data_IF_488180805323
#
_entry.id   IF_488180805323
#
_cell.length_a   1.000
_cell.length_b   1.000
_cell.length_c   1.000
_cell.angle_alpha   90.00
_cell.angle_beta   90.00
_cell.angle_gamma   90.00
#
_symmetry.space_group_name_H-M   'P 1'
#
loop_
_entity.id
_entity.type
_entity.pdbx_description
1 polymer ?
#
# COMPACT_ATOMS: atom_id res chain seq x y z
N UNK A 1 -10.59 0.73 13.19
CA UNK A 1 -11.01 1.95 12.16
C UNK A 1 -11.13 1.14 10.99
N UNK A 2 -12.05 1.12 10.03
CA UNK A 2 -12.52 0.72 9.25
C UNK A 2 -11.73 1.52 7.61
N UNK A 3 -11.16 1.01 6.88
CA UNK A 3 -10.21 2.22 5.81
C UNK A 3 -10.55 0.68 4.72
N UNK A 4 -10.38 1.77 3.00
CA UNK A 4 -10.40 1.39 2.03
C UNK A 4 -9.28 0.72 2.11
N UNK A 5 -9.15 -0.28 0.83
CA UNK A 5 -7.77 -0.85 0.18
C UNK A 5 -6.69 0.37 0.40
N UNK A 6 -6.71 1.43 -0.56
CA UNK A 6 -5.83 2.28 -0.81
C UNK A 6 -5.70 2.63 0.50
N UNK A 7 -5.79 2.57 1.70
CA UNK A 7 -5.22 3.27 3.04
C UNK A 7 -4.13 1.91 3.73
N UNK A 8 -4.55 0.46 3.80
CA UNK A 8 -3.96 -0.91 3.52
C UNK A 8 -2.62 -0.72 2.21
N UNK A 9 -3.17 -0.60 1.37
CA UNK A 9 -1.64 -0.59 0.02
C UNK A 9 -1.42 0.58 -0.06
N UNK A 10 -1.52 1.68 0.40
CA UNK A 10 -0.22 3.11 1.19
C UNK A 10 0.58 2.49 2.42
N UNK A 11 0.02 1.81 3.55
CA UNK A 11 0.83 1.34 4.86
C UNK A 11 1.83 -0.32 4.39
N UNK A 12 1.16 -1.07 3.40
CA UNK A 12 2.02 -1.96 2.74
C UNK A 12 3.28 -1.71 1.81
N UNK A 13 2.85 -0.18 1.45
CA UNK A 13 3.99 0.38 0.72
C UNK A 13 4.91 1.09 1.33
N UNK A 14 4.54 1.95 2.57
CA UNK A 14 5.66 2.14 3.35
C UNK A 14 5.80 1.04 4.78
N UNK A 15 5.27 0.10 4.68
CA UNK A 15 6.00 -1.25 5.09
C UNK A 15 6.87 -1.94 4.46
N UNK A 16 7.00 -1.53 3.08
CA UNK A 16 8.05 -1.57 1.94
C UNK A 16 7.55 -3.43 1.61
N UNK A 17 6.34 -3.98 1.14
CA UNK A 17 6.36 -5.29 1.35
C UNK A 17 4.95 -4.99 0.47
N UNK A 18 4.51 -4.38 -0.34
CA UNK A 18 3.26 -4.29 -1.01
C UNK A 18 3.48 -5.48 -2.34
N UNK A 19 4.99 -5.43 -2.88
CA UNK A 19 5.03 -6.32 -3.88
C UNK A 19 5.04 -7.61 -2.91
N UNK A 20 5.21 -8.61 -2.15
CA UNK A 20 5.09 -9.42 -2.08
C UNK A 20 3.57 -9.68 -1.18
N UNK A 21 2.77 -8.92 -1.08
CA UNK A 21 1.78 -9.22 -0.49
C UNK A 21 0.45 -9.19 -1.63
N UNK A 22 0.68 -7.98 -1.85
CA UNK A 22 -0.41 -7.44 -2.77
C UNK A 22 0.03 -6.90 -4.89
N UNK A 23 1.10 -7.86 -5.06
CA UNK A 23 1.99 -7.75 -6.31
C UNK A 23 1.34 -7.10 -7.51
N UNK A 24 -0.50 -7.65 -7.63
CA UNK A 24 -0.65 -7.51 -8.94
C UNK A 24 -2.03 -6.41 -8.80
N UNK A 25 -2.34 -5.61 -7.40
CA UNK A 25 -3.41 -5.18 -7.35
C UNK A 25 -3.35 -4.31 -6.24
N UNK A 26 -4.25 -3.93 -5.27
CA UNK A 26 -4.72 -3.33 -4.27
C UNK A 26 -5.56 -4.88 -3.09
N UNK A 27 -5.44 -4.36 -1.68
CA UNK A 27 -6.10 -5.38 -1.00
C UNK A 27 -7.24 -5.80 -1.40
N UNK A 28 -8.00 -7.26 -1.31
CA UNK A 28 -8.89 -7.86 -1.76
C UNK A 28 -10.15 -7.13 -0.21
N UNK A 29 -11.29 -7.42 -0.40
CA UNK A 29 -12.14 -6.96 0.54
C UNK A 29 -12.41 -7.54 1.33
N UNK A 30 -12.28 -6.98 2.75
CA UNK A 30 -11.84 -7.31 3.81
C UNK A 30 -10.98 -7.63 4.68
N UNK A 31 -9.34 -7.90 3.79
CA UNK A 31 -8.22 -7.86 4.08
C UNK A 31 -8.10 -6.93 5.59
N UNK A 32 -7.09 -7.42 5.88
CA UNK A 32 -6.69 -7.19 7.13
C UNK A 32 -5.26 -7.04 7.89
N UNK A 33 -4.68 -6.00 8.24
CA UNK A 33 -3.24 -6.28 8.92
C UNK A 33 -3.54 -5.70 10.79
N UNK A 34 -2.10 -6.36 11.16
CA UNK A 34 -2.59 -6.60 12.58
C UNK A 34 -1.43 -6.27 13.22
N UNK A 35 -1.27 -5.37 14.01
CA UNK A 35 0.30 -5.39 14.82
C UNK A 35 0.06 -5.91 16.21
N UNK A 36 1.04 -6.31 16.76
CA UNK A 36 1.07 -6.55 17.75
C UNK A 36 2.66 -6.37 18.71
N UNK A 37 2.22 -5.65 19.90
CA UNK A 37 3.92 -5.12 21.06
C UNK A 37 4.13 -6.41 21.87
N UNK A 38 5.06 -6.75 21.45
CA UNK A 38 5.41 -7.95 22.56
C UNK A 38 6.58 -7.33 23.72
N UNK A 39 6.31 -7.90 24.72
CA UNK A 39 7.64 -8.17 25.70
C UNK A 39 8.33 -9.28 26.10
N UNK A 40 9.54 -9.33 25.31
CA UNK A 40 10.20 -10.60 25.64
C UNK A 40 11.53 -10.29 25.99
N UNK A 41 11.92 -10.92 27.32
CA UNK A 41 12.82 -11.01 28.33
C UNK A 41 13.68 -9.36 28.48
N UNK A 42 12.31 -8.66 28.53
CA UNK A 42 12.82 -6.85 28.60
C UNK A 42 12.85 -6.40 27.62
N UNK A 43 12.38 -7.04 26.36
CA UNK A 43 13.02 -6.01 25.18
C UNK A 43 11.23 -6.27 24.15
N UNK A 44 11.49 -5.25 23.14
CA UNK A 44 9.69 -4.89 22.96
C UNK A 44 10.05 -5.53 21.15
N UNK A 45 9.50 -6.39 20.99
CA UNK A 45 9.30 -6.85 19.44
C UNK A 45 7.92 -6.75 18.97
N UNK A 46 7.85 -6.18 17.59
CA UNK A 46 7.22 -6.28 16.70
C UNK A 46 6.85 -7.32 15.81
N UNK A 47 5.27 -7.96 15.92
CA UNK A 47 4.63 -9.14 14.93
C UNK A 47 3.41 -8.59 14.05
N UNK A 48 3.67 -8.66 12.85
CA UNK A 48 2.68 -7.90 12.06
C UNK A 48 2.00 -9.35 11.27
N UNK A 49 0.65 -9.28 11.11
CA UNK A 49 0.13 -10.30 10.48
C UNK A 49 -1.01 -10.05 9.72
N UNK A 50 -1.53 -10.30 8.67
CA UNK A 50 -2.02 -10.01 7.19
C UNK A 50 -3.21 -11.14 7.11
N UNK A 51 -4.36 -10.72 6.88
CA UNK A 51 -5.34 -11.75 6.48
C UNK A 51 -5.99 -10.85 5.22
N UNK A 52 -5.86 -12.23 4.19
CA UNK A 52 -5.77 -11.27 2.60
C UNK A 52 -7.22 -11.32 2.34
N UNK A 53 -8.39 -11.81 2.64
CA UNK A 53 -9.78 -11.61 2.67
C UNK A 53 -10.81 -12.08 3.65
N UNK A 54 -12.28 -12.16 3.14
CA UNK A 54 -13.20 -12.56 4.18
C UNK A 54 -13.17 -14.06 4.42
N UNK A 55 -12.55 -14.64 2.76
CA UNK A 55 -12.65 -16.18 3.23
C UNK A 55 -11.53 -16.99 3.72
N UNK A 56 -10.44 -16.09 4.16
CA UNK A 56 -9.14 -16.75 4.17
C UNK A 56 -9.64 -16.66 5.99
N UNK A 57 -9.21 -17.66 6.59
CA UNK A 57 -9.66 -18.23 8.46
C UNK A 57 -8.01 -17.80 8.93
N UNK A 58 -7.41 -18.40 8.43
CA UNK A 58 -5.28 -18.31 9.07
C UNK A 58 -5.43 -16.53 8.76
N UNK A 59 -4.49 -16.30 9.84
CA UNK A 59 -3.64 -14.68 9.86
C UNK A 59 -2.07 -15.46 9.24
N UNK A 60 -1.60 -14.77 8.03
CA UNK A 60 -0.32 -14.90 7.53
C UNK A 60 0.75 -13.85 8.18
N UNK A 61 1.83 -14.59 9.01
CA UNK A 61 2.67 -13.91 9.88
C UNK A 61 3.57 -12.89 8.18
N UNK A 62 4.18 -11.96 8.28
CA UNK A 62 4.11 -10.92 6.85
C UNK A 62 5.46 -10.20 8.02
N UNK A 63 5.81 -10.08 9.11
CA UNK A 63 7.11 -10.09 10.02
C UNK A 63 8.25 -9.70 9.33
N UNK A 64 8.65 -10.96 8.70
CA UNK A 64 9.89 -11.16 8.25
C UNK A 64 9.72 -10.26 6.33
N UNK A 65 8.77 -10.29 5.67
CA UNK A 65 8.87 -9.57 4.84
C UNK A 65 9.02 -7.53 4.85
N UNK A 66 9.23 -7.87 6.27
CA UNK A 66 9.23 -5.96 6.23
C UNK A 66 10.60 -5.25 6.32
N UNK A 67 10.77 -4.09 4.75
CA UNK A 67 12.29 -3.85 4.84
C UNK A 67 12.81 -3.49 6.41
N UNK A 68 13.49 -3.90 6.57
CA UNK A 68 14.88 -3.00 7.56
C UNK A 68 14.16 -3.86 9.05
N UNK A 69 13.40 -4.73 9.01
CA UNK A 69 13.42 -6.03 9.95
C UNK A 69 14.13 -7.40 9.16
N UNK A 70 14.68 -7.90 10.77
CA UNK A 70 15.24 -9.18 10.31
C UNK A 70 14.03 -10.52 10.08
N UNK A 71 15.10 -11.22 9.17
CA UNK A 71 13.54 -12.34 8.64
C UNK A 71 13.51 -13.46 9.34
N UNK A 72 12.96 -12.85 10.75
CA UNK A 72 12.47 -13.67 11.45
C UNK A 72 10.35 -13.47 12.08
N UNK A 73 10.25 -14.48 12.94
CA UNK A 73 8.72 -13.94 13.65
C UNK A 73 8.51 -12.71 14.15
N UNK A 74 9.82 -12.52 14.33
CA UNK A 74 9.64 -10.85 15.50
C UNK A 74 10.44 -9.79 14.82
N UNK A 75 10.04 -8.36 15.00
CA UNK A 75 10.85 -7.21 14.70
C UNK A 75 10.98 -6.43 15.74
N UNK A 76 12.52 -6.30 16.30
CA UNK A 76 12.84 -5.26 17.31
C UNK A 76 11.85 -3.83 17.11
N UNK A 77 11.48 -3.43 18.18
CA UNK A 77 10.86 -2.32 18.09
C UNK A 77 12.06 -1.53 17.69
N UNK A 78 13.11 -0.87 17.88
CA UNK A 78 14.04 -0.26 17.63
C UNK A 78 13.85 -0.22 16.15
N UNK A 79 14.53 -1.02 15.52
CA UNK A 79 14.21 -1.78 13.70
C UNK A 79 13.50 -1.06 13.54
N UNK A 80 12.00 -1.75 13.60
CA UNK A 80 10.95 -1.38 13.07
C UNK A 80 11.06 0.47 13.25
N UNK A 81 10.93 0.94 14.35
CA UNK A 81 10.86 2.55 14.00
C UNK A 81 12.16 3.18 13.49
N UNK A 82 13.12 3.18 13.81
CA UNK A 82 14.43 3.47 12.83
C UNK A 82 14.23 3.43 11.59
N UNK A 83 13.58 2.30 10.57
CA UNK A 83 12.79 2.51 9.18
C UNK A 83 11.61 2.96 8.83
N UNK A 84 10.83 3.02 9.96
CA UNK A 84 9.72 3.75 10.03
C UNK A 84 9.75 5.29 9.29
N UNK A 85 10.98 5.91 10.25
CA UNK A 85 11.14 7.16 10.07
C UNK A 85 10.87 7.66 8.47
N UNK A 86 11.79 7.09 7.78
CA UNK A 86 11.64 8.12 6.30
C UNK A 86 10.08 7.96 5.56
N UNK A 87 9.14 7.36 6.10
CA UNK A 87 7.53 7.61 5.73
C UNK A 87 6.79 8.17 6.84
N UNK A 88 7.51 8.95 8.10
CA UNK A 88 6.83 9.62 8.34
C UNK A 88 6.44 11.01 8.24
N UNK A 89 5.70 11.86 7.57
CA UNK A 89 5.93 13.20 6.66
C UNK A 89 6.01 14.04 8.02
N UNK A 90 6.27 14.25 9.16
CA UNK A 90 6.69 15.09 10.01
C UNK A 90 5.59 16.42 9.95
N UNK A 91 5.88 17.55 9.58
CA UNK A 91 5.04 18.41 8.68
C UNK A 91 4.29 18.49 7.40
N UNK A 92 3.19 17.74 7.49
CA UNK A 92 2.44 17.31 6.35
C UNK A 92 2.41 19.10 5.78
N UNK A 93 2.05 19.52 6.62
CA UNK A 93 1.36 21.05 5.95
C UNK A 93 2.51 21.83 4.81
N UNK A 94 3.69 21.53 5.36
CA UNK A 94 5.12 22.28 4.52
C UNK A 94 5.20 21.00 3.16
N UNK A 95 5.18 19.65 3.32
CA UNK A 95 5.05 18.80 2.34
C UNK A 95 4.37 18.88 1.40
N UNK A 96 3.22 18.92 1.94
CA UNK A 96 2.17 19.02 0.70
C UNK A 96 1.82 20.38 0.18
N UNK A 97 2.28 21.34 0.77
CA UNK A 97 2.85 22.91 -0.08
C UNK A 97 4.18 22.57 -0.87
N UNK A 98 4.81 21.52 -0.95
CA UNK A 98 6.59 21.48 -1.73
C UNK A 98 5.99 20.76 -3.05
N UNK A 99 4.85 20.97 -3.83
CA UNK A 99 4.52 20.39 -5.06
C UNK A 99 5.38 20.86 -5.89
N UNK A 100 6.40 20.65 -6.92
CA UNK A 100 6.59 21.19 -7.66
C UNK A 100 6.15 21.56 -9.15
N UNK A 101 5.67 23.07 -9.14
CA UNK A 101 4.70 22.88 -10.98
C UNK A 101 4.63 22.17 -11.41
N UNK A 102 3.31 21.59 -11.65
CA UNK A 102 3.37 20.72 -12.85
C UNK A 102 3.87 21.19 -14.01
N UNK A 103 4.98 20.37 -14.37
CA UNK A 103 5.64 20.95 -15.65
C UNK A 103 4.45 20.87 -16.60
N UNK A 104 3.87 22.12 -17.23
CA UNK A 104 3.17 22.76 -18.50
C UNK A 104 3.39 22.05 -19.65
N UNK A 105 3.15 20.30 -19.56
CA UNK A 105 2.96 19.52 -20.68
C UNK A 105 2.18 20.26 -21.48
N UNK A 106 2.11 21.24 -22.76
CA UNK A 106 1.50 21.50 -23.28
C UNK A 106 0.81 20.41 -23.83
N UNK A 107 0.10 19.39 -23.92
CA UNK A 107 -0.46 18.66 -24.77
C UNK A 107 -1.31 19.26 -25.83
N UNK A 108 0.21 19.22 -26.68
CA UNK A 108 0.00 19.56 -28.01
C UNK A 108 -2.01 19.10 -28.43
N UNK A 109 -2.91 20.23 -28.90
CA UNK A 109 -4.21 19.43 -28.92
C UNK A 109 -4.32 18.02 -30.08
N UNK A 110 -4.76 17.58 -29.40
CA UNK A 110 -4.92 15.92 -30.53
C UNK A 110 -5.85 16.64 -31.35
N UNK A 111 -5.10 16.56 -32.61
CA UNK A 111 -5.06 16.41 -34.26
C UNK A 111 -6.31 15.07 -34.00
N UNK A 112 -7.78 15.73 -33.98
CA UNK A 112 -8.91 14.15 -33.99
C UNK A 112 -8.82 14.08 -35.32
N UNK A 113 -9.09 12.67 -36.10
CA UNK A 113 -8.76 12.62 -37.40
C UNK A 113 -10.42 12.27 -37.24
N UNK A 114 -10.66 13.44 -38.15
CA UNK A 114 -12.14 12.84 -38.86
C UNK A 114 -12.29 11.86 -39.12
N UNK A 115 -13.22 10.55 -38.09
CA UNK A 115 -13.76 9.42 -38.84
C UNK A 115 -14.91 9.32 -38.39
N UNK A 116 -15.44 9.18 -40.00
CA UNK A 116 -16.30 9.67 -40.31
C UNK A 116 -17.75 8.39 -39.82
N UNK A 117 -18.59 8.27 -39.29
CA UNK A 117 -19.45 7.68 -38.17
C UNK A 117 -20.30 6.84 -39.61
N UNK A 118 -19.45 5.11 -39.77
CA UNK A 118 -20.47 4.47 -39.75
C UNK A 118 -21.39 4.03 -38.49
N UNK A 119 -22.75 3.97 -38.54
CA UNK A 119 -23.33 3.01 -37.27
C UNK A 119 -23.62 2.10 -38.47
N UNK A 120 -23.50 0.58 -38.05
CA UNK A 120 -24.22 -0.17 -38.23
C UNK A 120 -24.76 -0.74 -37.25
N UNK A 121 -26.55 -0.93 -37.24
CA UNK A 121 -26.90 -1.28 -35.81
C UNK A 121 -27.17 -3.30 -36.35
N UNK A 122 -26.79 -3.56 -34.78
CA UNK A 122 -27.10 -5.47 -34.88
C UNK A 122 -27.75 -5.59 -34.08
N UNK A 123 -28.77 -6.25 -34.10
CA UNK A 123 -30.35 -6.58 -33.16
C UNK A 123 -29.67 -8.12 -32.85
N UNK A 124 -29.78 -7.93 -31.48
CA UNK A 124 -29.79 -9.06 -31.11
C UNK A 124 -30.65 -10.09 -31.26
N UNK A 125 -30.98 -11.18 -31.72
CA UNK A 125 -32.00 -12.56 -31.53
C UNK A 125 -32.06 -13.12 -30.68
#
# INVERSE_FOLDING_TARGET
>A
MFQHDSTLNGLLSALGIKEVITPDGLPEYAAAIFFELWKIDGQYKIKVNYRRNYTTLSWEDITGYISGCPSNDTCPYVDFKLRSIPFNPGNITELCANVPPFATTTLKPATTPSRASNYQSYSYR
#
